data_IF_164909452676
#
_entry.id   IF_164909452676
#
_cell.length_a   1.000
_cell.length_b   1.000
_cell.length_c   1.000
_cell.angle_alpha   90.00
_cell.angle_beta   90.00
_cell.angle_gamma   90.00
#
_symmetry.space_group_name_H-M   'P 1'
#
loop_
_entity.id
_entity.type
_entity.pdbx_description
1 polymer ?
#
# COMPACT_ATOMS: atom_id res chain seq x y z
N UNK A 1 -12.74 15.39 18.18
CA UNK A 1 -12.23 13.86 18.40
C UNK A 1 -12.98 12.88 17.75
N UNK A 2 -13.76 13.26 16.90
CA UNK A 2 -14.76 12.53 16.69
C UNK A 2 -14.09 11.23 14.89
N UNK A 3 -13.14 11.54 14.05
CA UNK A 3 -13.18 10.75 13.48
C UNK A 3 -11.78 9.30 13.64
N UNK A 4 -11.31 9.59 14.51
CA UNK A 4 -10.31 8.29 15.14
C UNK A 4 -11.09 6.85 15.66
N UNK A 5 -12.05 7.56 16.45
CA UNK A 5 -13.13 6.66 16.89
C UNK A 5 -14.15 6.37 16.40
N UNK A 6 -14.77 6.69 14.90
CA UNK A 6 -15.02 6.13 13.46
C UNK A 6 -14.09 5.08 12.54
N UNK A 7 -13.16 5.16 12.76
CA UNK A 7 -11.94 4.08 11.66
C UNK A 7 -11.64 3.68 12.74
N UNK A 8 -11.74 3.39 14.23
CA UNK A 8 -10.95 2.32 15.07
C UNK A 8 -9.53 2.20 14.98
N UNK A 9 -9.17 1.32 15.91
CA UNK A 9 -7.59 1.27 16.42
C UNK A 9 -7.20 0.97 14.87
N UNK A 10 -5.38 0.34 15.24
CA UNK A 10 -4.78 -0.32 13.77
C UNK A 10 -5.07 -2.04 13.83
N UNK A 11 -5.18 -1.87 12.62
CA UNK A 11 -5.48 -3.27 12.62
C UNK A 11 -4.49 -4.41 12.78
N UNK A 12 -4.57 -5.03 14.26
CA UNK A 12 -3.85 -6.19 14.57
C UNK A 12 -3.37 -7.33 14.44
N UNK A 13 -4.22 -7.42 13.16
CA UNK A 13 -3.94 -9.17 12.22
C UNK A 13 -2.77 -8.58 11.41
N UNK A 14 -2.19 -7.44 11.12
CA UNK A 14 -1.22 -7.23 10.14
C UNK A 14 -0.42 -6.79 11.45
N UNK A 15 0.65 -7.67 11.33
CA UNK A 15 1.72 -7.73 12.17
C UNK A 15 3.32 -6.69 11.20
N UNK A 16 2.53 -6.21 9.98
CA UNK A 16 3.25 -5.03 9.65
C UNK A 16 1.99 -4.27 8.38
N UNK A 17 2.35 -3.19 8.38
CA UNK A 17 1.47 -2.22 7.60
C UNK A 17 -0.15 -2.20 8.12
N UNK A 18 -0.21 -1.94 9.66
CA UNK A 18 -1.23 -1.38 10.27
C UNK A 18 -1.45 0.00 9.77
N UNK A 19 -0.57 0.96 10.22
CA UNK A 19 -0.42 2.75 9.26
C UNK A 19 -1.12 2.65 8.18
N UNK A 20 -0.54 1.45 7.19
CA UNK A 20 -1.21 1.70 5.64
C UNK A 20 -2.65 1.22 5.51
N UNK A 21 -3.04 0.11 6.46
CA UNK A 21 -4.68 -0.11 6.69
C UNK A 21 -5.52 1.28 7.23
N UNK A 22 -4.52 2.40 8.72
CA UNK A 22 -5.33 2.93 9.18
C UNK A 22 -5.74 4.35 8.32
N UNK A 23 -4.32 4.69 7.34
CA UNK A 23 -3.98 5.53 6.79
C UNK A 23 -5.69 5.49 5.54
N UNK A 24 -5.55 4.03 5.07
CA UNK A 24 -6.58 3.96 3.73
C UNK A 24 -8.24 4.19 4.45
N UNK A 25 -8.50 3.68 5.32
CA UNK A 25 -9.57 3.83 6.54
C UNK A 25 -10.22 5.35 6.72
N UNK A 26 -8.82 5.98 7.03
CA UNK A 26 -8.60 7.58 7.35
C UNK A 26 -8.84 8.30 5.63
N UNK A 27 -8.22 7.71 4.81
CA UNK A 27 -8.56 8.65 3.45
C UNK A 27 -10.07 8.20 2.90
N UNK A 28 -10.59 7.09 3.68
CA UNK A 28 -12.13 7.01 3.19
C UNK A 28 -13.07 7.82 3.83
N UNK A 29 -12.80 8.40 5.21
CA UNK A 29 -13.35 9.04 6.02
C UNK A 29 -13.27 11.11 5.86
N UNK A 30 -12.50 10.97 5.06
CA UNK A 30 -12.18 12.14 4.58
C UNK A 30 -11.18 12.45 3.33
N UNK A 31 -10.97 13.67 3.06
CA UNK A 31 -9.86 14.33 2.26
C UNK A 31 -7.89 14.45 3.68
N UNK A 32 -7.17 13.99 2.94
CA UNK A 32 -5.69 14.20 3.69
C UNK A 32 -4.87 15.42 2.96
N UNK A 33 -4.65 16.00 3.98
CA UNK A 33 -3.91 17.04 3.01
C UNK A 33 -2.13 17.42 3.57
N UNK A 34 -1.82 18.00 2.62
CA UNK A 34 -0.24 17.94 3.12
C UNK A 34 0.31 19.02 3.44
N UNK A 35 1.37 19.59 4.67
CA UNK A 35 2.05 20.40 4.97
C UNK A 35 3.11 20.86 4.60
N UNK A 36 3.61 21.35 3.55
CA UNK A 36 5.10 21.81 3.01
C UNK A 36 6.02 22.27 4.55
N UNK A 37 6.09 21.41 5.40
CA UNK A 37 7.00 21.96 6.13
C UNK A 37 7.69 21.06 7.23
N UNK A 38 8.63 20.74 7.55
CA UNK A 38 9.22 19.60 8.21
C UNK A 38 9.13 19.28 9.26
N UNK A 39 8.37 18.21 10.19
CA UNK A 39 7.86 18.37 11.46
C UNK A 39 8.14 17.23 11.60
N UNK A 40 9.08 16.25 11.46
CA UNK A 40 9.33 15.26 12.04
C UNK A 40 11.05 14.52 11.08
N UNK A 41 12.21 14.43 12.09
CA UNK A 41 13.31 13.84 11.84
C UNK A 41 13.47 12.45 11.70
N UNK A 42 13.54 11.52 10.66
CA UNK A 42 13.49 10.14 10.60
C UNK A 42 14.96 9.50 10.87
N UNK A 43 15.36 9.42 11.61
CA UNK A 43 16.54 8.50 11.49
C UNK A 43 17.08 6.74 11.21
N UNK A 44 17.61 6.55 10.11
CA UNK A 44 17.60 5.60 9.54
C UNK A 44 18.69 4.62 10.12
N UNK A 45 18.49 3.53 11.26
CA UNK A 45 20.05 2.80 11.55
C UNK A 45 20.17 1.36 10.55
N UNK A 46 21.24 1.79 9.56
CA UNK A 46 21.89 0.52 8.31
C UNK A 46 22.05 -0.46 8.94
N UNK A 47 23.26 -0.62 10.17
CA UNK A 47 24.09 -1.33 10.66
C UNK A 47 23.61 -2.51 11.90
N UNK A 48 22.10 -2.20 11.75
CA UNK A 48 21.32 -3.22 12.67
C UNK A 48 20.30 -4.22 11.47
N UNK A 49 20.60 -5.21 11.34
CA UNK A 49 20.26 -6.63 10.59
C UNK A 49 19.04 -7.05 11.86
N UNK A 50 19.18 -7.17 12.85
CA UNK A 50 18.48 -8.04 13.67
C UNK A 50 17.25 -6.81 13.95
N UNK A 51 16.09 -7.57 15.00
CA UNK A 51 14.68 -7.05 15.48
C UNK A 51 14.74 -5.55 16.14
N UNK A 52 15.74 -5.42 16.02
CA UNK A 52 16.24 -4.10 15.86
C UNK A 52 16.18 -2.65 15.13
N UNK A 53 16.73 -3.43 13.72
CA UNK A 53 16.86 -2.54 12.49
C UNK A 53 15.60 -1.80 12.21
N UNK A 54 16.03 -1.29 11.16
CA UNK A 54 14.79 -0.49 10.69
C UNK A 54 13.74 -1.45 9.40
N UNK A 55 12.46 -1.37 10.00
CA UNK A 55 11.58 -2.15 8.93
C UNK A 55 12.56 -2.10 7.52
N UNK A 56 12.16 -1.02 6.75
CA UNK A 56 12.83 -0.90 5.38
C UNK A 56 14.07 -1.90 5.08
N UNK A 57 14.94 -2.39 6.30
CA UNK A 57 15.95 -2.97 5.63
C UNK A 57 15.73 -4.52 6.18
N UNK A 58 15.48 -4.81 7.22
CA UNK A 58 15.77 -6.22 8.03
C UNK A 58 14.14 -6.92 7.71
N UNK A 59 12.60 -5.90 7.15
CA UNK A 59 11.46 -6.81 7.40
C UNK A 59 11.10 -6.61 5.58
N UNK A 60 11.66 -6.19 4.83
CA UNK A 60 11.77 -5.88 3.22
C UNK A 60 10.75 -7.14 2.70
N UNK A 61 10.74 -8.34 3.18
CA UNK A 61 10.67 -9.17 2.96
C UNK A 61 8.69 -9.74 2.92
N UNK A 62 8.90 -9.53 4.35
CA UNK A 62 7.86 -9.36 5.42
C UNK A 62 6.68 -7.82 4.66
N UNK A 63 7.11 -7.21 4.30
CA UNK A 63 6.59 -6.04 4.03
C UNK A 63 6.08 -6.74 2.58
N UNK A 64 6.81 -6.37 1.34
CA UNK A 64 5.96 -7.03 0.21
C UNK A 64 5.57 -7.90 0.18
N UNK A 65 5.19 -8.89 1.04
CA UNK A 65 4.17 -10.04 1.28
C UNK A 65 2.76 -9.80 2.09
N UNK A 66 2.93 -9.40 2.21
CA UNK A 66 1.75 -8.67 3.12
C UNK A 66 1.12 -7.12 2.41
N UNK A 67 2.10 -6.43 1.31
CA UNK A 67 1.89 -5.85 0.95
C UNK A 67 0.81 -6.28 -0.52
N UNK A 68 1.17 -7.28 -0.83
CA UNK A 68 0.70 -8.36 -2.21
C UNK A 68 -0.52 -8.81 -1.24
N UNK A 69 -0.66 -9.51 -0.54
CA UNK A 69 -1.84 -9.98 0.25
C UNK A 69 -3.06 -9.16 0.40
N UNK A 70 -2.57 -7.73 1.07
CA UNK A 70 -3.72 -6.73 1.57
C UNK A 70 -3.77 -6.01 0.44
N UNK A 71 -3.50 -6.28 -0.31
CA UNK A 71 -3.81 -5.40 -1.96
C UNK A 71 -4.76 -6.34 -2.41
N UNK A 72 -4.69 -7.79 -2.82
CA UNK A 72 -5.20 -9.15 -3.33
C UNK A 72 -6.68 -9.00 -2.34
N UNK A 73 -6.67 -8.65 -1.09
CA UNK A 73 -7.73 -8.43 -0.12
C UNK A 73 -8.73 -7.61 -1.14
N UNK A 74 -8.38 -6.46 -0.90
CA UNK A 74 -9.58 -5.63 -1.83
C UNK A 74 -9.50 -6.28 -2.95
N UNK A 75 -8.93 -6.27 -3.82
CA UNK A 75 -9.51 -6.60 -5.14
C UNK A 75 -10.33 -7.63 -5.17
N UNK A 76 -9.97 -8.77 -4.43
CA UNK A 76 -11.06 -9.97 -4.13
C UNK A 76 -12.65 -8.82 -3.52
N UNK A 77 -12.80 -8.49 -2.42
CA UNK A 77 -13.73 -7.78 -1.88
C UNK A 77 -14.17 -6.94 -2.73
N UNK A 78 -13.77 -5.95 -3.33
CA UNK A 78 -14.27 -5.31 -4.73
C UNK A 78 -14.90 -6.25 -5.55
N UNK A 79 -14.47 -7.02 -6.05
CA UNK A 79 -15.11 -7.93 -7.45
C UNK A 79 -16.63 -8.84 -6.74
N UNK A 80 -16.05 -9.48 -5.27
CA UNK A 80 -17.60 -9.73 -4.77
C UNK A 80 -18.52 -8.28 -4.23
N UNK A 81 -17.99 -7.67 -4.33
CA UNK A 81 -19.24 -6.82 -4.17
C UNK A 81 -20.01 -5.82 -5.49
N UNK A 82 -18.92 -5.93 -6.43
CA UNK A 82 -19.10 -5.46 -7.87
C UNK A 82 -18.75 -6.10 -9.45
N UNK A 83 -19.62 -7.25 -9.86
CA UNK A 83 -18.61 -7.95 -10.42
C UNK A 83 -17.93 -7.13 -11.59
N UNK A 84 -18.96 -6.22 -12.36
CA UNK A 84 -17.98 -5.11 -13.25
C UNK A 84 -16.65 -4.56 -12.87
N UNK A 85 -16.17 -4.19 -11.59
CA UNK A 85 -15.27 -3.83 -11.51
C UNK A 85 -14.15 -5.50 -11.58
N UNK A 86 -14.36 -6.38 -12.00
CA UNK A 86 -13.26 -7.44 -12.45
C UNK A 86 -13.03 -7.20 -14.08
N UNK A 87 -14.38 -6.51 -14.94
CA UNK A 87 -14.00 -6.15 -16.04
C UNK A 87 -12.80 -5.01 -16.03
N UNK A 88 -13.14 -3.97 -14.80
CA UNK A 88 -12.12 -2.36 -15.47
C UNK A 88 -10.87 -2.84 -14.64
N UNK A 89 -10.50 -4.24 -13.53
CA UNK A 89 -9.40 -4.50 -13.80
C UNK A 89 -8.57 -5.06 -15.11
N UNK A 90 -9.51 -5.94 -15.52
CA UNK A 90 -9.28 -6.89 -16.91
C UNK A 90 -8.62 -5.72 -17.92
N UNK A 91 -9.18 -4.75 -18.02
CA UNK A 91 -9.15 -3.24 -19.24
C UNK A 91 -7.45 -2.95 -18.56
N UNK A 92 -7.54 -2.00 -17.36
CA UNK A 92 -6.66 -1.69 -16.69
C UNK A 92 -4.95 -2.89 -17.07
N UNK A 93 -5.14 -4.24 -16.64
CA UNK A 93 -4.16 -5.03 -16.62
C UNK A 93 -3.53 -5.06 -18.12
N UNK A 94 -4.58 -5.20 -18.91
CA UNK A 94 -4.44 -4.83 -20.76
C UNK A 94 -3.50 -3.96 -21.01
N UNK A 95 -4.03 -2.38 -20.85
CA UNK A 95 -3.26 -1.35 -21.16
C UNK A 95 -2.36 -1.38 -20.76
N UNK A 96 -1.60 -2.04 -19.76
CA UNK A 96 -0.12 -1.39 -18.22
C UNK A 96 0.50 -2.72 -19.50
N UNK A 97 0.20 -4.13 -19.45
CA UNK A 97 0.97 -5.19 -20.44
C UNK A 97 1.43 -4.20 -22.05
N UNK A 98 0.26 -3.81 -22.81
CA UNK A 98 1.06 -3.13 -23.73
C UNK A 98 2.01 -1.79 -23.76
N UNK A 99 2.37 -1.01 -22.32
CA UNK A 99 2.79 -0.25 -22.23
C UNK A 99 4.06 -0.37 -22.45
N UNK A 100 4.12 -1.93 -20.79
CA UNK A 100 5.49 -2.44 -20.95
C UNK A 100 5.92 -2.93 -22.26
N UNK A 101 5.13 -3.67 -22.95
CA UNK A 101 5.82 -4.06 -24.58
C UNK A 101 6.13 -3.06 -25.10
N UNK A 102 5.59 -2.16 -25.18
CA UNK A 102 6.18 -1.14 -25.83
C UNK A 102 7.47 0.05 -25.30
N UNK A 103 7.62 -0.09 -24.23
CA UNK A 103 8.48 0.73 -23.66
C UNK A 103 9.92 -0.40 -23.80
N UNK A 104 10.27 -1.69 -23.69
CA UNK A 104 10.77 -2.74 -23.72
C UNK A 104 11.08 -2.84 -24.97
N UNK A 105 10.33 -2.49 -26.29
CA UNK A 105 10.69 -2.34 -27.71
C UNK A 105 11.49 -1.33 -28.09
N UNK A 106 11.55 -0.25 -27.74
CA UNK A 106 12.07 1.43 -27.62
C UNK A 106 13.10 1.02 -26.64
N UNK A 107 13.33 0.28 -25.67
CA UNK A 107 14.81 0.27 -25.05
C UNK A 107 16.06 -0.40 -26.22
N UNK A 108 15.53 -1.79 -26.90
CA UNK A 108 15.97 -2.62 -27.75
C UNK A 108 16.67 -1.89 -29.30
N UNK A 109 15.73 -0.59 -29.91
CA UNK A 109 16.45 0.15 -30.64
C UNK A 109 17.46 0.92 -30.34
#
# INVERSE_FOLDING_TARGET
MSVAKQIGEFNKNLPVLGDWDYILRLFKAGEIKTLNKILAYYYLRPNHSNNYGNSVIAAIDRHQKYHVEFRNSFVRQSILENQGNYSILHILLNDNMKNITYYHKKSIN
#
